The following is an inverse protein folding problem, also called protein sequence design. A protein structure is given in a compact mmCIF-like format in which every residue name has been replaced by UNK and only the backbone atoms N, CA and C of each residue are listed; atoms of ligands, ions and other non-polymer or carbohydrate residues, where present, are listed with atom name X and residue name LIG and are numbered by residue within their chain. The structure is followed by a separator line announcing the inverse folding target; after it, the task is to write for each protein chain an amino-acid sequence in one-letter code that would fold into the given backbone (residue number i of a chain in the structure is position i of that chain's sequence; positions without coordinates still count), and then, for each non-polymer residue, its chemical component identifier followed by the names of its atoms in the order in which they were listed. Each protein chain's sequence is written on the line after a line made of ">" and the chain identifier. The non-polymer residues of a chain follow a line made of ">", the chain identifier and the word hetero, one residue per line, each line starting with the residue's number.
data_IF_771072414010
#
_entry.id   IF_771072414010
#
_cell.length_a   1.000
_cell.length_b   1.000
_cell.length_c   1.000
_cell.angle_alpha   90.00
_cell.angle_beta   90.00
_cell.angle_gamma   90.00
#
_symmetry.space_group_name_H-M   'P 1'
#
loop_
_entity.id
_entity.type
_entity.pdbx_description
1 polymer ?
#
# COMPACT_ATOMS: atom_id res chain seq x y z
N UNK A 1 -10.42 4.63 39.59
CA UNK A 1 -9.44 4.92 38.32
C UNK A 1 -8.74 6.20 38.35
N UNK A 2 -7.43 6.44 39.04
CA UNK A 2 -7.07 7.39 39.06
C UNK A 2 -7.02 9.04 38.48
N UNK A 3 -6.87 9.49 38.83
CA UNK A 3 -6.53 11.05 38.23
C UNK A 3 -5.51 11.09 37.68
N UNK A 4 -4.29 10.45 37.83
CA UNK A 4 -2.85 10.41 37.33
C UNK A 4 -3.17 9.46 36.33
N UNK A 5 -3.70 8.38 35.99
CA UNK A 5 -3.87 7.26 35.01
C UNK A 5 -4.56 8.18 33.85
N UNK A 6 -5.76 9.25 34.37
CA UNK A 6 -6.46 9.77 33.25
C UNK A 6 -5.48 10.85 32.56
N UNK A 7 -5.04 11.89 33.27
CA UNK A 7 -3.82 12.69 32.87
C UNK A 7 -2.80 12.12 31.62
N UNK A 8 -2.21 10.98 32.17
CA UNK A 8 -1.07 9.98 31.18
C UNK A 8 -1.98 9.52 30.03
N UNK A 9 -2.96 8.61 30.03
CA UNK A 9 -3.82 8.35 28.90
C UNK A 9 -3.90 10.02 27.91
N UNK A 10 -4.44 11.16 28.42
CA UNK A 10 -4.89 12.61 28.09
C UNK A 10 -3.41 13.15 27.09
N UNK A 11 -2.33 12.73 27.72
CA UNK A 11 -0.85 12.79 26.91
C UNK A 11 -0.68 12.32 26.30
N UNK A 12 -0.64 10.82 26.49
CA UNK A 12 -0.12 9.95 25.19
C UNK A 12 -1.36 10.01 23.98
N UNK A 13 -2.47 10.32 24.17
CA UNK A 13 -3.73 10.77 22.81
C UNK A 13 -2.68 11.81 22.14
N UNK A 14 -2.81 12.84 23.01
CA UNK A 14 -2.27 14.12 22.71
C UNK A 14 -0.90 14.13 21.65
N UNK A 15 0.03 13.48 22.25
CA UNK A 15 1.53 13.09 21.67
C UNK A 15 1.00 12.27 20.20
N UNK A 16 0.26 11.70 20.18
CA UNK A 16 -0.27 10.15 19.06
C UNK A 16 -0.90 11.62 17.86
N UNK A 17 -1.67 12.38 18.31
CA UNK A 17 -2.37 13.24 17.63
C UNK A 17 -1.56 14.36 17.06
N UNK A 18 -0.40 14.50 17.67
CA UNK A 18 0.52 15.56 17.38
C UNK A 18 1.52 15.37 16.60
N UNK A 19 2.07 14.05 16.64
CA UNK A 19 3.16 12.83 15.57
C UNK A 19 2.57 12.65 14.35
N UNK A 20 0.91 12.64 14.35
CA UNK A 20 0.86 12.19 13.06
C UNK A 20 0.19 13.60 12.22
N UNK A 21 0.34 14.77 12.68
CA UNK A 21 -0.03 16.74 12.31
C UNK A 21 1.43 16.76 11.88
N UNK A 22 2.22 16.28 12.53
CA UNK A 22 4.03 16.57 11.54
C UNK A 22 4.20 15.40 10.84
N UNK A 23 3.84 14.40 10.90
CA UNK A 23 3.95 13.49 9.49
C UNK A 23 3.19 14.00 8.53
N UNK A 24 2.31 14.69 8.67
CA UNK A 24 1.04 14.81 7.51
C UNK A 24 1.73 16.55 6.81
N UNK A 25 2.60 17.30 8.12
CA UNK A 25 3.09 18.50 7.81
C UNK A 25 4.39 18.30 6.74
N UNK A 26 5.38 17.45 7.26
CA UNK A 26 6.04 16.75 6.46
C UNK A 26 5.58 15.85 5.24
N UNK A 27 4.64 15.46 4.86
CA UNK A 27 3.97 14.75 3.43
C UNK A 27 4.37 16.30 2.61
N UNK A 28 3.28 17.17 2.83
CA UNK A 28 2.37 18.92 2.17
C UNK A 28 4.33 19.12 1.75
N UNK A 29 5.00 19.51 2.74
CA UNK A 29 6.07 20.34 2.46
C UNK A 29 6.98 19.24 1.14
N UNK A 30 6.75 17.87 1.03
CA UNK A 30 7.46 17.24 0.02
C UNK A 30 7.32 17.11 -1.48
N UNK A 31 7.69 18.14 -1.98
CA UNK A 31 6.99 18.12 -3.52
C UNK A 31 7.31 17.07 -4.16
N UNK A 32 8.34 16.38 -3.79
CA UNK A 32 8.86 15.05 -4.65
C UNK A 32 7.74 13.61 -4.62
N UNK A 33 7.69 13.90 -3.15
CA UNK A 33 6.29 12.77 -2.81
C UNK A 33 4.80 13.00 -3.42
N UNK A 34 4.91 14.34 -3.49
CA UNK A 34 3.14 14.72 -3.66
C UNK A 34 3.71 14.12 -5.37
N UNK A 35 4.38 14.53 -6.56
CA UNK A 35 4.86 14.70 -7.62
C UNK A 35 4.43 13.19 -7.86
N UNK A 36 5.41 12.54 -6.84
CA UNK A 36 5.58 10.86 -7.02
C UNK A 36 3.76 9.59 -6.96
N UNK A 37 3.37 10.55 -5.85
CA UNK A 37 1.97 9.92 -5.62
C UNK A 37 0.82 10.20 -7.09
N UNK A 38 1.20 11.70 -7.45
CA UNK A 38 0.27 11.91 -8.62
C UNK A 38 0.77 11.29 -9.68
N UNK A 39 1.92 10.86 -10.30
CA UNK A 39 2.38 9.92 -11.56
C UNK A 39 1.83 8.41 -10.87
N UNK A 40 1.57 8.06 -10.10
CA UNK A 40 0.74 6.18 -9.30
C UNK A 40 -0.55 6.40 -9.56
N UNK A 41 -0.98 7.67 -9.54
CA UNK A 41 -2.53 7.88 -9.80
C UNK A 41 -2.55 7.82 -11.33
N UNK A 42 -2.25 8.64 -12.20
CA UNK A 42 -1.82 8.07 -13.62
C UNK A 42 -1.57 7.32 -13.94
N UNK A 43 -0.44 6.69 -13.32
CA UNK A 43 -0.58 4.85 -14.41
C UNK A 43 -1.55 3.80 -14.01
N UNK A 44 -1.99 4.25 -12.46
CA UNK A 44 -3.06 3.68 -12.38
C UNK A 44 -4.44 3.95 -13.50
N UNK A 45 -4.94 5.49 -13.98
CA UNK A 45 -6.02 5.57 -14.90
C UNK A 45 -5.97 4.93 -16.19
N UNK A 46 -4.35 4.92 -16.38
CA UNK A 46 -3.84 3.99 -17.87
C UNK A 46 -4.19 3.02 -17.36
N UNK A 47 -3.91 2.09 -16.73
CA UNK A 47 -4.01 0.47 -16.49
C UNK A 47 -5.83 0.47 -16.65
N UNK A 48 -6.37 0.89 -16.20
CA UNK A 48 -8.00 0.91 -16.06
C UNK A 48 -8.67 1.69 -17.59
N UNK A 49 -7.97 2.40 -17.77
CA UNK A 49 -8.38 2.89 -19.47
C UNK A 49 -7.79 1.50 -20.88
N UNK A 50 -7.09 0.64 -20.26
CA UNK A 50 -6.79 -0.21 -20.94
C UNK A 50 -6.73 -1.64 -20.34
N UNK A 51 -7.72 -1.78 -20.04
CA UNK A 51 -8.47 -3.24 -19.25
C UNK A 51 -7.24 -4.09 -18.22
N UNK A 52 -6.48 -2.85 -17.63
CA UNK A 52 -5.54 -3.64 -17.12
C UNK A 52 -6.17 -3.59 -15.20
N UNK A 53 -5.82 -4.28 -14.17
CA UNK A 53 -6.30 -4.24 -12.89
C UNK A 53 -5.14 -3.61 -11.98
N UNK A 54 -5.31 -3.65 -10.83
CA UNK A 54 -4.51 -3.08 -9.89
C UNK A 54 -4.39 -4.12 -9.02
N UNK A 55 -3.37 -4.75 -8.70
CA UNK A 55 -3.57 -5.85 -7.33
C UNK A 55 -2.48 -5.63 -6.52
N UNK A 56 -3.09 -5.62 -5.23
CA UNK A 56 -2.48 -5.41 -4.19
C UNK A 56 -1.97 -5.85 -2.48
N UNK A 57 -1.18 -6.46 -2.04
CA UNK A 57 -0.28 -6.72 -1.21
C UNK A 57 0.49 -6.51 0.18
N UNK A 58 0.21 -6.70 0.94
CA UNK A 58 0.59 -6.09 2.45
C UNK A 58 0.34 -7.19 3.52
N UNK A 59 1.30 -7.09 4.98
CA UNK A 59 1.17 -7.73 5.99
C UNK A 59 0.56 -6.73 7.10
N UNK A 60 -0.42 -7.65 7.40
CA UNK A 60 -0.72 -7.12 9.28
C UNK A 60 -1.56 -6.04 8.61
N UNK A 61 -1.31 -4.70 9.24
CA UNK A 61 -2.03 -3.28 9.34
C UNK A 61 -2.11 -3.23 7.39
N UNK A 62 -1.05 -3.13 7.03
CA UNK A 62 -0.99 -3.01 5.38
C UNK A 62 -1.49 -3.76 4.68
N UNK A 63 -1.74 -5.43 5.39
CA UNK A 63 -3.29 -5.74 4.49
C UNK A 63 -4.42 -5.52 4.81
N UNK A 64 -4.72 -4.85 5.85
CA UNK A 64 -6.44 -4.67 5.86
C UNK A 64 -5.81 -3.11 4.74
N UNK A 65 -4.95 -2.39 4.94
CA UNK A 65 -4.63 -1.16 4.21
C UNK A 65 -4.83 -1.35 2.82
N UNK A 66 -4.38 -2.56 2.25
CA UNK A 66 -4.07 -3.27 1.00
C UNK A 66 -5.94 -3.94 0.53
N UNK A 67 -6.59 -4.57 1.51
CA UNK A 67 -7.95 -4.94 1.25
C UNK A 67 -8.46 -3.63 0.83
N UNK A 68 -8.49 -2.70 1.86
CA UNK A 68 -9.52 -1.29 1.70
C UNK A 68 -8.83 -0.42 0.48
N UNK A 69 -8.10 -0.33 -0.31
CA UNK A 69 -8.16 0.02 -1.57
C UNK A 69 -8.35 -0.69 -2.85
N UNK A 70 -8.48 -1.95 -2.07
CA UNK A 70 -9.04 -2.82 -3.28
C UNK A 70 -10.56 -2.37 -3.28
N UNK A 71 -11.45 -2.49 -2.10
CA UNK A 71 -12.79 -2.23 -2.08
C UNK A 71 -12.98 -0.89 -2.47
N UNK A 72 -12.28 -0.06 -2.23
CA UNK A 72 -12.80 1.44 -2.96
C UNK A 72 -12.47 1.23 -4.32
N UNK A 73 -11.86 0.57 -4.85
CA UNK A 73 -11.66 0.35 -6.39
C UNK A 73 -12.89 -0.25 -7.07
N UNK A 74 -12.80 -1.82 -6.62
CA UNK A 74 -14.01 -2.27 -7.02
C UNK A 74 -15.26 -1.96 -6.35
N UNK A 75 -15.62 -1.59 -5.77
CA UNK A 75 -16.67 -1.09 -5.37
C UNK A 75 -16.80 0.25 -6.13
N UNK A 76 -17.14 1.15 -4.72
CA UNK A 76 -17.78 2.53 -5.14
C UNK A 76 -16.72 3.51 -4.27
N UNK A 77 -16.13 4.69 -4.58
CA UNK A 77 -15.65 5.64 -3.71
C UNK A 77 -16.12 7.13 -3.98
N UNK A 78 -16.89 7.97 -3.13
CA UNK A 78 -17.60 9.16 -3.46
C UNK A 78 -18.73 9.25 -4.72
N UNK A 79 -17.90 8.99 -5.65
CA UNK A 79 -18.53 8.95 -7.00
C UNK A 79 -19.80 7.34 -7.57
N UNK A 80 -20.78 7.30 -8.00
CA UNK A 80 -21.56 6.24 -8.65
C UNK A 80 -20.41 5.92 -10.05
N UNK A 81 -19.96 4.97 -10.11
CA UNK A 81 -19.01 4.15 -11.40
C UNK A 81 -19.25 2.85 -11.66
N UNK A 82 -18.89 2.58 -12.88
CA UNK A 82 -18.82 0.81 -13.43
C UNK A 82 -17.56 0.42 -12.24
N UNK A 83 -17.45 -0.47 -12.08
CA UNK A 83 -16.66 -1.12 -11.08
C UNK A 83 -15.04 -1.69 -11.20
N UNK A 84 -14.02 -1.27 -10.70
CA UNK A 84 -12.72 -1.15 -11.58
C UNK A 84 -11.74 -2.57 -10.97
N UNK A 85 -10.79 -3.09 -11.65
CA UNK A 85 -11.05 -4.04 -11.46
C UNK A 85 -9.94 -4.21 -10.59
N UNK A 86 -9.74 -4.21 -9.01
CA UNK A 86 -8.65 -4.42 -8.01
C UNK A 86 -9.25 -5.36 -7.09
N UNK A 87 -8.08 -5.63 -6.78
CA UNK A 87 -7.87 -6.81 -6.25
C UNK A 87 -7.00 -7.46 -4.97
N UNK A 88 -6.96 -7.20 -3.32
CA UNK A 88 -6.01 -7.48 -2.73
C UNK A 88 -5.65 -8.75 -2.43
N UNK A 89 -4.10 -9.18 -2.88
CA UNK A 89 -3.78 -10.46 -2.80
C UNK A 89 -3.90 -11.74 -2.11
N UNK A 90 -4.34 -11.27 -0.30
CA UNK A 90 -4.48 -12.35 0.79
C UNK A 90 -5.63 -12.67 1.02
N UNK A 91 -6.83 -12.26 0.82
CA UNK A 91 -7.93 -12.42 0.92
C UNK A 91 -8.84 -13.97 0.96
N UNK A 92 -8.04 -14.82 -0.27
CA UNK A 92 -8.37 -15.85 -0.27
C UNK A 92 -7.46 -16.88 1.09
N UNK A 93 -7.84 -16.99 2.07
CA UNK A 93 -7.22 -17.87 3.38
C UNK A 93 -6.97 -19.11 2.94
N UNK A 94 -7.60 -20.10 2.46
CA UNK A 94 -7.13 -21.19 2.36
C UNK A 94 -6.18 -21.32 1.06
N UNK A 95 -5.76 -20.14 0.18
CA UNK A 95 -4.66 -20.03 -0.56
C UNK A 95 -3.36 -19.66 0.01
N UNK A 96 -3.94 -18.66 0.77
CA UNK A 96 -2.44 -18.25 1.70
C UNK A 96 -1.72 -18.73 2.49
N UNK A 97 -2.80 -20.25 3.44
CA UNK A 97 -2.22 -21.05 4.14
C UNK A 97 -1.74 -22.02 3.69
N UNK A 98 -1.76 -22.71 2.37
CA UNK A 98 -1.70 -23.94 1.91
C UNK A 98 -0.45 -23.16 1.25
N UNK A 99 0.02 -21.89 0.67
CA UNK A 99 1.08 -21.87 -0.03
C UNK A 99 2.41 -21.26 1.10
N UNK A 100 1.21 -21.05 1.86
CA UNK A 100 2.64 -20.68 3.20
C UNK A 100 3.32 -21.78 4.12
N UNK A 101 2.37 -23.07 3.80
CA UNK A 101 2.18 -23.96 4.61
C UNK A 101 3.41 -25.11 4.11
N UNK A 102 3.08 -25.14 2.65
CA UNK A 102 3.81 -26.13 0.88
C UNK A 102 5.01 -25.70 0.87
N UNK A 103 5.44 -24.13 0.73
CA UNK A 103 6.42 -23.59 0.33
C UNK A 103 6.68 -22.74 1.49
N UNK A 104 6.41 -21.64 1.62
CA UNK A 104 7.04 -20.95 2.30
C UNK A 104 6.14 -18.94 2.55
N UNK A 105 5.93 -18.36 3.56
CA UNK A 105 5.29 -17.47 3.70
C UNK A 105 6.11 -16.08 2.83
N UNK A 106 7.34 -16.14 2.48
CA UNK A 106 8.14 -15.31 1.27
C UNK A 106 7.11 -15.70 -0.08
N UNK A 107 6.67 -16.78 -0.17
CA UNK A 107 6.05 -17.18 -1.59
C UNK A 107 4.80 -16.65 -1.66
N UNK A 108 3.83 -16.25 -0.77
CA UNK A 108 2.49 -16.40 -1.04
C UNK A 108 1.49 -15.43 -1.80
N UNK A 109 2.44 -13.97 -2.43
CA UNK A 109 2.13 -13.07 -2.97
C UNK A 109 2.84 -13.34 -4.51
N UNK A 110 4.24 -13.77 -4.39
CA UNK A 110 5.09 -13.83 -5.96
C UNK A 110 4.42 -15.41 -6.70
N UNK A 111 3.61 -16.25 -5.83
CA UNK A 111 2.81 -16.73 -6.41
C UNK A 111 1.69 -16.21 -7.36
N UNK A 112 0.90 -15.72 -6.50
CA UNK A 112 -0.59 -14.90 -7.43
C UNK A 112 -0.10 -13.94 -7.95
N UNK A 113 0.82 -13.10 -8.17
CA UNK A 113 1.16 -12.46 -9.36
C UNK A 113 1.54 -13.19 -10.48
N UNK A 114 2.25 -14.37 -10.58
CA UNK A 114 2.45 -15.08 -11.63
C UNK A 114 1.32 -15.62 -12.19
N UNK A 115 0.61 -16.06 -11.08
CA UNK A 115 -1.14 -16.87 -11.75
C UNK A 115 -2.03 -15.90 -12.11
N UNK A 116 -1.71 -14.81 -11.45
CA UNK A 116 -2.99 -13.33 -11.65
C UNK A 116 -2.86 -11.95 -12.96
N UNK A 117 -1.28 -11.92 -12.81
CA UNK A 117 -0.58 -10.57 -12.98
C UNK A 117 -0.52 -10.69 -14.75
N UNK A 118 -1.07 -9.92 -15.42
CA UNK A 118 -0.49 -9.50 -16.95
C UNK A 118 0.39 -8.09 -16.89
N UNK A 119 1.17 -8.46 -17.82
CA UNK A 119 1.97 -6.90 -18.46
C UNK A 119 1.11 -5.96 -18.32
N UNK A 120 1.22 -4.67 -18.20
CA UNK A 120 0.67 -3.43 -18.23
C UNK A 120 -0.25 -3.26 -17.01
N UNK A 121 -0.83 -4.60 -15.90
CA UNK A 121 -1.04 -4.19 -14.58
C UNK A 121 -0.51 -3.46 -13.76
N UNK A 122 -1.17 -3.53 -12.57
CA UNK A 122 -0.27 -2.81 -11.40
C UNK A 122 -0.37 -3.72 -10.28
N UNK A 123 1.08 -3.66 -9.72
CA UNK A 123 1.32 -4.05 -8.17
C UNK A 123 1.80 -3.07 -7.33
N UNK A 124 0.89 -3.56 -6.09
CA UNK A 124 1.24 -2.37 -5.26
C UNK A 124 1.54 -2.68 -3.78
N UNK A 125 2.82 -2.59 -3.54
CA UNK A 125 3.29 -3.38 -2.26
C UNK A 125 3.46 -2.67 -1.42
N UNK A 126 2.86 -2.99 -0.19
CA UNK A 126 2.85 -2.01 1.33
C UNK A 126 3.38 -2.81 2.12
N UNK A 127 4.89 -2.45 2.40
CA UNK A 127 5.47 -2.75 3.76
C UNK A 127 6.15 -1.76 4.03
N UNK A 128 5.83 -1.06 5.62
CA UNK A 128 5.94 -0.40 6.63
C UNK A 128 7.81 -0.58 6.81
N UNK A 129 8.38 -1.18 6.86
CA UNK A 129 9.72 -1.36 6.61
C UNK A 129 10.17 -1.34 5.13
N UNK A 130 9.55 -1.32 4.20
CA UNK A 130 9.98 -1.65 3.38
C UNK A 130 11.16 -2.67 3.10
N UNK A 131 10.91 -4.38 3.93
CA UNK A 131 12.15 -5.48 3.86
C UNK A 131 11.68 -6.11 3.94
N UNK A 132 9.91 -6.59 3.86
CA UNK A 132 9.47 -7.64 4.05
C UNK A 132 9.85 -8.77 2.48
N UNK A 133 9.90 -9.49 2.96
CA UNK A 133 10.79 -10.91 2.03
C UNK A 133 9.47 -10.92 0.95
N UNK A 134 8.42 -11.54 1.40
CA UNK A 134 7.48 -11.69 0.27
C UNK A 134 6.81 -10.30 -0.28
N UNK A 135 7.01 -9.18 -0.19
CA UNK A 135 6.61 -8.26 -0.80
C UNK A 135 7.73 -7.91 -1.44
N UNK A 136 8.61 -7.79 -1.38
CA UNK A 136 9.81 -7.52 -2.29
C UNK A 136 10.02 -9.19 -3.88
N UNK A 137 9.81 -10.09 -3.32
CA UNK A 137 9.42 -11.40 -3.88
C UNK A 137 8.64 -10.70 -5.34
N UNK A 138 7.07 -10.45 -4.44
CA UNK A 138 5.82 -10.25 -5.15
C UNK A 138 6.40 -8.49 -6.29
N UNK A 139 7.20 -7.72 -5.75
CA UNK A 139 7.57 -6.94 -6.49
C UNK A 139 8.57 -7.11 -7.75
N UNK A 140 9.58 -8.41 -7.02
CA UNK A 140 10.69 -9.03 -8.66
C UNK A 140 9.68 -9.53 -9.53
N UNK A 141 8.79 -10.46 -9.07
CA UNK A 141 7.96 -11.15 -10.03
C UNK A 141 7.24 -10.57 -10.48
N UNK A 142 6.88 -9.34 -10.18
CA UNK A 142 5.81 -8.44 -11.31
C UNK A 142 6.67 -7.86 -12.05
N UNK A 143 7.71 -7.28 -12.08
CA UNK A 143 8.79 -6.66 -12.77
C UNK A 143 9.40 -7.35 -14.08
N UNK A 144 9.19 -8.75 -13.47
CA UNK A 144 9.76 -9.71 -14.45
C UNK A 144 8.65 -10.19 -15.35
N UNK A 145 7.12 -9.91 -15.14
CA UNK A 145 6.11 -10.03 -15.95
C UNK A 145 5.63 -8.94 -16.50
N UNK A 146 6.23 -7.90 -16.73
CA UNK A 146 6.01 -6.79 -17.44
C UNK A 146 4.59 -5.55 -16.36
N UNK A 147 4.58 -6.11 -15.30
CA UNK A 147 3.27 -5.18 -14.59
C UNK A 147 4.45 -3.72 -13.81
N UNK A 148 3.75 -3.00 -13.87
CA UNK A 148 4.07 -1.58 -13.50
C UNK A 148 4.11 -2.12 -11.64
N UNK A 149 5.17 -1.81 -11.40
CA UNK A 149 5.73 -1.72 -9.62
C UNK A 149 5.31 -0.76 -8.99
N UNK A 150 5.10 -0.59 -7.83
CA UNK A 150 4.20 0.64 -7.21
C UNK A 150 4.96 0.00 -5.22
N UNK A 151 5.76 0.79 -4.93
CA UNK A 151 5.75 0.34 -3.29
C UNK A 151 5.46 1.55 -2.34
N UNK A 152 4.92 1.30 -1.23
CA UNK A 152 4.65 1.59 -0.31
C UNK A 152 5.29 1.59 1.00
N UNK A 153 6.11 2.70 1.66
CA UNK A 153 6.96 2.57 2.59
C UNK A 153 7.37 3.71 3.90
N UNK A 154 7.73 3.06 5.06
CA UNK A 154 8.28 4.68 5.55
C UNK A 154 9.45 4.90 5.12
N UNK A 155 10.07 5.68 5.65
CA UNK A 155 11.59 6.66 5.52
C UNK A 155 12.49 5.25 4.91
N UNK A 156 12.24 4.39 5.31
CA UNK A 156 13.45 3.17 4.79
C UNK A 156 13.32 2.62 3.71
N UNK A 157 13.26 3.45 2.25
CA UNK A 157 12.52 3.23 1.10
C UNK A 157 13.89 2.18 0.11
N UNK A 158 15.09 2.44 0.69
CA UNK A 158 16.18 1.86 -0.14
C UNK A 158 16.35 0.32 -1.25
N UNK A 159 15.84 -0.42 -0.14
CA UNK A 159 14.78 -2.10 -0.77
C UNK A 159 14.30 -1.84 -1.69
N UNK A 160 13.28 -1.92 -1.92
CA UNK A 160 11.92 -1.32 -2.36
C UNK A 160 12.22 -0.52 -3.87
N UNK A 161 13.06 0.29 -3.97
CA UNK A 161 13.62 1.05 -4.78
C UNK A 161 14.72 0.43 -6.18
N UNK A 162 15.02 -0.60 -5.82
CA UNK A 162 15.41 -1.32 -6.58
C UNK A 162 14.51 -2.16 -7.93
N UNK A 163 13.49 -2.00 -7.12
CA UNK A 163 12.11 -3.30 -7.78
C UNK A 163 10.94 -2.80 -8.10
N UNK A 164 10.93 -1.56 -7.88
CA UNK A 164 9.74 -0.60 -7.86
C UNK A 164 9.86 0.64 -8.81
N UNK A 165 8.84 0.69 -9.72
CA UNK A 165 9.09 1.96 -10.84
C UNK A 165 8.77 3.39 -9.72
N UNK A 166 7.88 2.92 -8.92
CA UNK A 166 7.72 3.68 -8.28
C UNK A 166 7.80 3.36 -6.76
N UNK A 167 7.91 4.55 -5.61
CA UNK A 167 7.90 4.53 -4.58
C UNK A 167 7.51 5.60 -4.02
N UNK A 168 6.44 5.55 -3.13
CA UNK A 168 6.13 6.46 -1.83
C UNK A 168 6.40 6.25 -0.47
N UNK A 169 7.24 7.37 -0.06
CA UNK A 169 7.83 7.13 0.94
C UNK A 169 7.91 7.68 2.10
N UNK A 170 6.94 7.11 2.76
CA UNK A 170 6.82 8.67 3.63
C UNK A 170 7.76 8.58 4.57
N UNK A 171 7.87 10.21 5.08
CA UNK A 171 8.75 10.73 5.85
C UNK A 171 8.53 10.69 7.36
N UNK A 172 8.30 8.90 8.02
CA UNK A 172 8.30 8.66 9.18
C UNK A 172 9.03 7.23 9.46
N UNK A 173 9.31 6.99 10.39
CA UNK A 173 9.94 5.62 11.05
C UNK A 173 8.97 4.83 12.29
N UNK A 174 8.13 5.27 12.57
CA UNK A 174 6.77 5.30 13.39
C UNK A 174 5.98 4.67 12.76
N UNK A 175 5.55 2.72 12.72
CA UNK A 175 4.92 2.05 12.18
C UNK A 175 2.81 2.83 11.98
N UNK A 176 2.40 3.20 13.11
CA UNK A 176 1.45 3.85 12.60
C UNK A 176 1.12 5.06 12.02
N UNK A 177 2.49 6.08 12.65
CA UNK A 177 1.78 7.11 11.18
C UNK A 177 2.44 6.53 10.02
N UNK A 178 3.22 5.62 9.60
CA UNK A 178 3.27 5.39 8.23
C UNK A 178 2.06 4.63 7.85
N UNK A 179 0.94 3.72 8.58
CA UNK A 179 -0.38 3.58 7.68
C UNK A 179 -1.26 4.54 7.69
N UNK A 180 -0.92 5.21 8.79
CA UNK A 180 -2.33 6.39 8.56
C UNK A 180 -1.99 7.22 7.32
N UNK A 181 -0.36 7.28 7.56
CA UNK A 181 -0.03 8.08 6.19
C UNK A 181 -0.82 7.47 4.40
N UNK A 182 -0.20 6.39 4.49
CA UNK A 182 -0.76 4.91 3.60
C UNK A 182 -1.76 5.53 2.83
N UNK A 183 -2.68 5.12 4.34
CA UNK A 183 -4.66 5.42 3.54
C UNK A 183 -5.09 6.96 3.58
N UNK A 184 -4.26 7.83 3.93
CA UNK A 184 -4.62 9.30 3.83
C UNK A 184 -4.24 9.64 2.32
N UNK A 185 -2.84 8.96 2.21
CA UNK A 185 -2.58 9.26 0.36
C UNK A 185 -3.11 8.52 -0.84
N UNK A 186 -3.48 7.10 0.02
CA UNK A 186 -3.87 6.66 -1.33
C UNK A 186 -5.80 7.13 -1.22
N UNK A 187 -6.52 7.12 -0.41
CA UNK A 187 -8.07 7.50 -0.57
C UNK A 187 -8.16 8.77 -1.07
N UNK A 188 -7.80 9.55 -1.87
CA UNK A 188 -8.00 10.48 -2.32
C UNK A 188 -9.20 11.11 -3.42
N UNK A 189 -10.35 11.75 -2.98
CA UNK A 189 -11.18 12.09 -3.92
C UNK A 189 -10.72 12.61 -5.98
N UNK A 190 -9.73 12.39 -6.12
CA UNK A 190 -9.22 12.60 -7.51
C UNK A 190 -8.71 11.87 -8.49
N UNK A 191 -8.34 10.43 -7.68
CA UNK A 191 -7.00 9.49 -8.30
C UNK A 191 -8.09 9.11 -9.30
N UNK A 192 -9.14 8.86 -9.74
CA UNK A 192 -10.06 7.96 -10.46
C UNK A 192 -11.19 8.92 -11.97
N UNK A 193 -10.27 9.48 -12.40
CA UNK A 193 -11.08 10.31 -13.87
C UNK A 193 -9.57 10.90 -14.68
#
# INVERSE_FOLDING_TARGET
>A
MNYVHRNHMKKILIDSLNSNINTTNNILGDDKLIAATTDVALEIIKAFRNDNKVLFCGNGGSAADAQHLAAELSGRFYIDRPPLFAEALHVNTSYLTAVANDYSFDEVFSRLVKAKGRAGDILVGISTSGKSNNIINALMTAKDVGIVTVGFCGAYSYVMRNFCKYVISIPAEDTPRIQEAHILIDCRKGFIW
#
